data_IF_205530275007
#
_entry.id   IF_205530275007
#
_cell.length_a   1.000
_cell.length_b   1.000
_cell.length_c   1.000
_cell.angle_alpha   90.00
_cell.angle_beta   90.00
_cell.angle_gamma   90.00
#
_symmetry.space_group_name_H-M   'P 1'
#
loop_
_entity.id
_entity.type
_entity.pdbx_description
1 polymer ?
#
# COMPACT_ATOMS: atom_id res chain seq x y z
N UNK A 1 -8.23 -1.44 54.71
CA UNK A 1 -8.35 -2.50 53.24
C UNK A 1 -8.61 -0.70 51.89
N UNK A 2 -7.03 -0.49 51.51
CA UNK A 2 -7.03 0.44 50.39
C UNK A 2 -7.65 -0.39 49.01
N UNK A 3 -8.16 0.06 48.46
CA UNK A 3 -8.67 -0.22 47.25
C UNK A 3 -7.60 0.11 45.73
N UNK A 4 -6.92 -0.56 45.78
CA UNK A 4 -5.63 -0.23 44.85
C UNK A 4 -6.53 -0.10 43.33
N UNK A 5 -6.82 1.42 42.82
CA UNK A 5 -7.15 1.42 41.28
C UNK A 5 -6.75 1.02 40.38
N UNK A 6 -6.95 0.44 39.51
CA UNK A 6 -6.48 -0.39 38.26
C UNK A 6 -5.51 0.98 37.67
N UNK A 7 -4.02 0.73 37.45
CA UNK A 7 -3.45 1.51 36.43
C UNK A 7 -4.00 1.52 35.27
N UNK A 8 -4.16 3.21 34.64
CA UNK A 8 -4.48 3.29 33.51
C UNK A 8 -3.88 2.15 32.45
N UNK A 9 -4.28 1.68 31.57
CA UNK A 9 -4.23 1.13 29.80
C UNK A 9 -2.47 1.12 29.48
N UNK A 10 -2.09 -0.38 30.06
CA UNK A 10 -0.90 -0.61 28.71
C UNK A 10 -2.00 -0.40 27.77
N UNK A 11 -2.07 1.14 26.51
CA UNK A 11 -1.91 0.48 25.21
C UNK A 11 -1.13 0.12 25.09
N UNK A 12 -1.84 -1.42 24.35
CA UNK A 12 -0.47 -2.24 23.65
C UNK A 12 -0.07 -1.69 22.18
N UNK A 13 0.92 -1.27 22.01
CA UNK A 13 1.27 -0.62 20.93
C UNK A 13 1.20 -1.46 19.84
N UNK A 14 0.16 -1.30 19.12
CA UNK A 14 -0.41 -2.34 17.80
C UNK A 14 1.08 -2.62 16.78
N UNK A 15 1.57 -1.02 16.46
CA UNK A 15 2.98 -0.91 15.38
C UNK A 15 3.98 -0.51 16.46
N UNK A 16 5.14 -0.81 15.91
CA UNK A 16 6.61 -0.31 16.25
C UNK A 16 6.81 0.68 15.47
N UNK A 17 7.94 2.13 16.02
CA UNK A 17 7.80 3.01 15.34
C UNK A 17 8.59 3.02 13.84
N UNK A 18 9.14 2.35 13.52
CA UNK A 18 10.04 1.73 12.46
C UNK A 18 8.52 1.03 11.25
N UNK A 19 7.55 0.61 12.09
CA UNK A 19 6.71 0.09 10.92
C UNK A 19 6.10 1.11 10.72
N UNK A 20 5.36 2.08 11.56
CA UNK A 20 4.80 3.34 11.14
C UNK A 20 5.44 4.21 10.29
N UNK A 21 6.93 4.52 10.33
CA UNK A 21 7.90 5.50 9.80
C UNK A 21 7.93 4.38 8.37
N UNK A 22 7.83 3.40 8.12
CA UNK A 22 7.92 2.42 6.81
C UNK A 22 6.73 2.97 6.33
N UNK A 23 5.78 2.62 7.30
CA UNK A 23 4.26 2.91 6.17
C UNK A 23 3.70 4.23 5.85
N UNK A 24 4.02 5.09 6.46
CA UNK A 24 4.43 6.67 6.15
C UNK A 24 5.28 7.26 4.90
N UNK A 25 6.41 6.78 4.86
CA UNK A 25 7.32 7.13 3.79
C UNK A 25 6.75 6.60 2.11
N UNK A 26 6.27 5.16 2.06
CA UNK A 26 5.32 4.69 1.80
C UNK A 26 4.10 5.04 1.05
N UNK A 27 3.33 5.48 2.04
CA UNK A 27 2.30 6.39 1.66
C UNK A 27 2.51 8.07 0.84
N UNK A 28 3.58 8.72 1.31
CA UNK A 28 3.76 9.53 0.94
C UNK A 28 4.36 9.55 -0.70
N UNK A 29 5.34 8.76 -0.46
CA UNK A 29 5.86 8.21 -2.16
C UNK A 29 4.69 7.63 -3.30
N UNK A 30 3.50 6.85 -2.55
CA UNK A 30 2.30 6.16 -3.26
C UNK A 30 1.30 8.02 -3.70
N UNK A 31 1.30 8.55 -2.60
CA UNK A 31 0.68 9.73 -2.66
C UNK A 31 1.30 10.62 -3.71
N UNK A 32 3.00 10.96 -3.99
CA UNK A 32 3.43 11.57 -5.11
C UNK A 32 2.84 10.71 -6.29
N UNK A 33 3.16 9.65 -6.24
CA UNK A 33 2.97 8.50 -7.89
C UNK A 33 1.47 8.84 -8.11
N UNK A 34 0.04 8.64 -7.29
CA UNK A 34 -0.77 8.91 -7.72
C UNK A 34 -0.91 10.30 -8.43
N UNK A 35 -0.59 11.03 -7.41
CA UNK A 35 -0.90 12.63 -8.25
C UNK A 35 -0.31 12.92 -9.23
N UNK A 36 1.19 12.49 -9.57
CA UNK A 36 1.67 12.99 -10.71
C UNK A 36 1.41 11.55 -11.83
N UNK A 37 0.85 10.88 -11.56
CA UNK A 37 -0.03 9.70 -12.54
C UNK A 37 -1.38 10.28 -12.69
N UNK A 38 -2.27 11.19 -12.09
CA UNK A 38 -3.69 11.50 -12.39
C UNK A 38 -2.91 12.62 -13.33
N UNK A 39 -2.11 13.74 -13.04
CA UNK A 39 -1.85 14.96 -13.87
C UNK A 39 -1.36 14.43 -15.10
N UNK A 40 -0.28 13.32 -15.32
CA UNK A 40 0.14 13.40 -16.82
C UNK A 40 -0.68 12.05 -17.46
N UNK A 41 -1.91 11.74 -17.17
CA UNK A 41 -2.78 11.09 -17.76
C UNK A 41 -4.22 11.69 -18.12
N UNK A 42 -4.39 12.66 -17.49
CA UNK A 42 -5.50 13.35 -17.54
C UNK A 42 -5.17 14.72 -18.37
N UNK A 43 -5.65 14.69 -19.74
CA UNK A 43 -4.83 15.89 -20.60
C UNK A 43 -5.37 17.07 -20.12
N UNK A 44 -6.29 17.62 -19.93
CA UNK A 44 -6.96 18.97 -18.98
C UNK A 44 -5.76 19.59 -17.79
N UNK A 45 -5.23 18.53 -17.03
CA UNK A 45 -4.87 18.36 -16.10
C UNK A 45 -3.57 18.95 -16.15
N UNK A 46 -2.83 17.98 -17.64
CA UNK A 46 -1.66 18.31 -17.94
C UNK A 46 -1.41 19.47 -18.42
N UNK A 47 -2.09 19.97 -19.36
CA UNK A 47 -2.17 21.38 -20.12
C UNK A 47 -2.08 22.05 -18.76
N UNK A 48 -3.12 21.95 -17.75
CA UNK A 48 -2.97 23.35 -16.89
C UNK A 48 -1.87 23.39 -15.89
N UNK A 49 -0.91 22.33 -15.57
CA UNK A 49 0.23 22.33 -15.01
C UNK A 49 1.46 22.64 -15.80
N UNK A 50 1.53 22.22 -17.07
CA UNK A 50 2.69 22.64 -18.56
C UNK A 50 3.86 22.21 -18.05
N UNK A 51 4.03 21.42 -17.09
CA UNK A 51 5.18 21.01 -16.71
C UNK A 51 5.30 19.35 -16.85
N UNK A 52 5.20 18.74 -17.88
CA UNK A 52 5.22 17.59 -18.22
C UNK A 52 6.31 16.79 -17.81
N UNK A 53 7.65 16.99 -18.49
CA UNK A 53 8.62 16.35 -18.08
C UNK A 53 9.27 16.58 -16.77
N UNK A 54 8.99 18.01 -16.14
CA UNK A 54 9.01 17.75 -14.45
C UNK A 54 8.36 16.55 -13.96
N UNK A 55 6.97 16.45 -13.99
CA UNK A 55 5.81 15.65 -13.55
C UNK A 55 6.62 13.72 -13.98
N UNK A 56 6.95 14.08 -15.08
CA UNK A 56 7.48 12.50 -15.49
C UNK A 56 8.46 12.10 -14.67
N UNK A 57 9.72 12.98 -14.24
CA UNK A 57 11.07 13.07 -13.63
C UNK A 57 10.48 12.49 -12.45
N UNK A 58 9.44 13.53 -11.34
CA UNK A 58 9.36 13.11 -10.20
C UNK A 58 8.64 11.57 -10.33
N UNK A 59 7.70 11.68 -10.94
CA UNK A 59 6.85 9.94 -10.98
C UNK A 59 8.27 8.89 -10.94
N UNK A 60 8.92 9.21 -12.04
CA UNK A 60 9.88 7.91 -12.47
C UNK A 60 10.83 7.76 -10.71
N UNK A 61 11.31 9.11 -10.22
CA UNK A 61 12.25 8.63 -9.24
C UNK A 61 11.42 8.42 -8.16
N UNK A 62 10.18 9.28 -7.77
CA UNK A 62 9.20 8.62 -6.55
C UNK A 62 9.21 7.08 -6.65
N UNK A 63 8.77 6.32 -8.18
CA UNK A 63 8.84 5.07 -8.41
C UNK A 63 9.64 4.04 -7.92
N UNK A 64 10.83 4.83 -8.50
CA UNK A 64 12.38 4.06 -8.09
C UNK A 64 12.71 4.01 -6.28
N UNK A 65 12.80 5.30 -5.91
CA UNK A 65 12.44 4.76 -4.77
C UNK A 65 11.10 4.07 -3.25
N UNK A 66 10.50 4.09 -4.14
CA UNK A 66 8.92 3.24 -3.47
C UNK A 66 9.65 1.64 -2.75
N UNK A 67 10.62 1.12 -3.75
CA UNK A 67 10.68 -0.16 -2.70
C UNK A 67 11.49 -0.01 -1.14
N UNK A 68 12.22 1.19 -1.43
CA UNK A 68 13.36 1.52 -0.63
C UNK A 68 13.20 1.41 1.15
N UNK A 69 11.79 2.27 1.08
CA UNK A 69 11.34 1.76 2.87
C UNK A 69 10.37 0.91 3.15
N UNK A 70 10.45 -0.65 2.19
CA UNK A 70 9.90 -1.56 2.66
C UNK A 70 11.26 -2.52 3.02
N UNK A 71 12.11 -2.38 1.97
CA UNK A 71 13.66 -2.95 1.90
C UNK A 71 14.07 -2.81 3.57
N UNK A 72 14.01 -1.36 3.65
CA UNK A 72 14.77 -1.07 5.37
C UNK A 72 14.05 -1.72 6.00
N UNK A 73 12.73 -1.56 6.47
CA UNK A 73 12.01 -2.20 7.54
C UNK A 73 12.19 -3.92 7.41
N UNK A 74 12.06 -4.41 6.48
CA UNK A 74 12.79 -5.87 6.30
C UNK A 74 14.30 -5.95 6.65
N UNK A 75 15.02 -5.06 6.47
CA UNK A 75 16.48 -5.14 6.79
C UNK A 75 16.48 -4.79 8.58
N UNK A 76 16.00 -4.07 9.03
CA UNK A 76 16.46 -3.21 10.20
C UNK A 76 15.08 -3.50 11.20
N UNK A 77 13.83 -3.99 10.69
CA UNK A 77 12.90 -4.19 11.82
C UNK A 77 12.20 -6.03 11.87
N UNK A 78 12.88 -6.54 13.28
CA UNK A 78 12.17 -7.57 13.65
C UNK A 78 10.79 -7.77 13.32
N UNK A 79 10.46 -6.77 13.93
CA UNK A 79 8.91 -6.59 14.01
C UNK A 79 8.60 -6.69 13.03
N UNK A 80 8.24 -5.92 11.78
CA UNK A 80 8.45 -5.92 10.82
C UNK A 80 8.36 -7.32 10.04
N UNK A 81 9.56 -8.00 9.82
CA UNK A 81 9.64 -8.78 9.43
C UNK A 81 8.18 -10.24 10.18
N UNK A 82 8.20 -10.08 11.68
CA UNK A 82 7.11 -10.92 11.91
C UNK A 82 5.79 -10.85 11.59
N UNK A 83 5.27 -9.28 11.19
CA UNK A 83 4.22 -8.90 10.84
C UNK A 83 4.41 -9.24 9.26
N UNK A 84 5.51 -9.76 8.39
CA UNK A 84 5.38 -9.75 7.67
C UNK A 84 5.20 -11.11 7.34
N UNK A 85 5.26 -11.93 7.87
CA UNK A 85 4.94 -13.36 7.83
C UNK A 85 4.08 -13.72 8.38
N UNK A 86 3.45 -13.30 9.56
CA UNK A 86 1.50 -13.01 9.83
C UNK A 86 0.53 -12.67 8.18
N UNK A 87 0.99 -11.70 8.03
CA UNK A 87 0.66 -11.01 6.36
C UNK A 87 0.74 -11.72 5.76
N UNK A 88 1.51 -12.97 5.59
CA UNK A 88 1.57 -13.68 4.26
C UNK A 88 0.79 -15.18 4.78
N UNK A 89 0.92 -15.19 5.86
CA UNK A 89 0.49 -17.14 6.51
C UNK A 89 -1.28 -16.40 6.49
N UNK A 90 -2.06 -17.34 5.40
CA UNK A 90 -3.54 -17.85 5.37
C UNK A 90 -3.38 -19.09 6.59
N UNK A 91 -4.65 -18.73 7.32
CA UNK A 91 -5.24 -20.20 8.07
C UNK A 91 -6.34 -20.30 8.10
N UNK A 92 -7.41 -21.14 8.50
CA UNK A 92 -8.46 -22.35 8.51
C UNK A 92 -9.47 -20.92 8.93
N UNK A 93 -9.20 -20.25 10.08
CA UNK A 93 -9.61 -19.26 10.39
C UNK A 93 -9.92 -17.86 9.37
N UNK A 94 -9.10 -17.45 8.40
CA UNK A 94 -9.20 -16.43 7.42
C UNK A 94 -9.97 -16.85 6.31
N UNK A 95 -10.13 -18.19 6.12
CA UNK A 95 -11.27 -18.72 5.23
C UNK A 95 -12.54 -18.22 5.59
N UNK A 96 -12.91 -18.67 6.87
CA UNK A 96 -14.28 -18.49 7.86
C UNK A 96 -14.52 -17.05 7.70
N UNK A 97 -13.50 -16.53 7.74
CA UNK A 97 -13.28 -14.98 7.94
C UNK A 97 -14.16 -14.57 6.74
N UNK A 98 -13.65 -14.92 5.76
CA UNK A 98 -13.92 -14.02 4.27
C UNK A 98 -15.32 -14.90 3.27
N UNK A 99 -15.55 -15.83 4.22
CA UNK A 99 -17.17 -16.25 3.77
C UNK A 99 -17.91 -15.33 4.60
N UNK A 100 -17.64 -15.42 5.74
CA UNK A 100 -18.48 -13.90 6.37
C UNK A 100 -18.89 -12.83 5.88
N UNK A 101 -17.47 -12.49 5.25
CA UNK A 101 -17.28 -10.61 4.89
C UNK A 101 -18.04 -10.54 3.64
N UNK A 102 -18.64 -12.19 2.25
CA UNK A 102 -19.25 -12.21 1.31
C UNK A 102 -20.50 -11.52 1.62
N UNK A 103 -20.99 -11.82 3.46
CA UNK A 103 -22.39 -12.02 3.49
C UNK A 103 -22.86 -10.42 3.99
N UNK A 104 -22.07 -9.78 4.38
CA UNK A 104 -21.99 -8.34 4.66
C UNK A 104 -21.34 -8.45 6.63
N UNK A 105 -20.72 -9.88 6.85
CA UNK A 105 -20.41 -9.67 8.38
C UNK A 105 -19.02 -9.42 8.97
N UNK A 106 -18.45 -8.66 8.49
CA UNK A 106 -17.10 -8.30 9.17
C UNK A 106 -16.34 -8.37 10.35
N UNK A 107 -17.29 -8.65 11.15
CA UNK A 107 -17.22 -8.52 12.65
C UNK A 107 -16.70 -9.64 13.68
N UNK A 108 -16.00 -10.64 13.17
CA UNK A 108 -15.73 -12.01 13.18
C UNK A 108 -14.31 -11.67 14.12
N UNK A 109 -13.45 -13.03 15.03
CA UNK A 109 -12.76 -12.79 15.43
C UNK A 109 -11.91 -13.20 15.05
N UNK A 110 -10.49 -12.47 14.50
CA UNK A 110 -9.82 -12.33 13.93
C UNK A 110 -8.06 -11.83 14.54
N UNK A 111 -6.99 -12.61 14.70
CA UNK A 111 -5.55 -12.41 14.75
C UNK A 111 -5.28 -10.73 14.92
N UNK A 112 -3.86 -10.56 15.06
CA UNK A 112 -3.01 -9.31 14.74
C UNK A 112 -4.04 -8.93 13.01
N UNK A 113 -3.88 -9.55 12.16
CA UNK A 113 -4.64 -9.47 10.93
C UNK A 113 -5.63 -10.25 10.54
N UNK A 114 -6.81 -9.45 9.90
CA UNK A 114 -7.83 -10.59 9.13
C UNK A 114 -7.44 -10.27 7.75
N UNK A 115 -8.70 -11.57 7.15
CA UNK A 115 -8.12 -11.84 5.82
C UNK A 115 -8.14 -11.11 4.86
N UNK A 116 -8.86 -9.91 5.31
CA UNK A 116 -9.01 -8.61 4.18
C UNK A 116 -7.50 -7.91 4.30
N UNK A 117 -7.12 -7.76 5.62
CA UNK A 117 -6.02 -6.71 5.68
C UNK A 117 -4.97 -7.73 4.86
N UNK A 118 -4.73 -9.60 4.88
CA UNK A 118 -3.92 -10.07 4.37
C UNK A 118 -3.89 -9.69 3.10
N UNK A 119 -5.27 -9.66 2.34
CA UNK A 119 -5.42 -9.88 0.88
C UNK A 119 -5.25 -8.84 0.18
N UNK A 120 -5.40 -7.66 0.87
CA UNK A 120 -5.55 -5.81 0.22
C UNK A 120 -3.18 -5.97 0.25
N UNK A 121 -3.08 -6.33 1.49
CA UNK A 121 -1.36 -6.50 1.64
C UNK A 121 -0.49 -7.51 0.86
N UNK A 122 -1.33 -8.59 0.53
CA UNK A 122 -0.58 -9.09 -0.43
C UNK A 122 -0.93 -8.41 -2.47
N UNK A 123 -2.09 -7.94 -2.25
CA UNK A 123 -2.48 -7.28 -3.84
C UNK A 123 -1.70 -5.93 -4.22
N UNK A 124 -1.46 -5.45 -2.69
CA UNK A 124 -0.50 -3.49 -2.49
C UNK A 124 1.07 -4.32 -3.53
N UNK A 125 1.26 -5.47 -2.76
CA UNK A 125 2.79 -5.33 -2.60
C UNK A 125 2.97 -6.54 -4.43
N UNK A 126 1.74 -7.37 -4.68
CA UNK A 126 2.36 -7.77 -6.13
C UNK A 126 1.99 -6.34 -7.16
N UNK A 127 1.12 -5.84 -6.90
CA UNK A 127 0.52 -4.85 -7.90
C UNK A 127 1.99 -4.20 -7.91
N UNK A 128 2.75 -3.24 -6.84
CA UNK A 128 3.58 -2.20 -6.65
C UNK A 128 5.22 -2.78 -7.20
N UNK A 129 5.29 -4.43 -7.41
CA UNK A 129 6.10 -5.22 -8.37
C UNK A 129 5.48 -5.20 -9.43
N UNK A 130 4.51 -5.26 -9.71
CA UNK A 130 4.19 -5.24 -10.99
C UNK A 130 4.64 -3.82 -11.83
N UNK A 131 4.40 -2.80 -11.04
CA UNK A 131 3.87 -1.31 -11.62
C UNK A 131 5.92 -0.68 -11.51
N UNK A 132 6.29 -1.54 -10.68
CA UNK A 132 7.43 -1.22 -10.31
C UNK A 132 8.24 -2.24 -11.91
N UNK A 133 8.33 -3.35 -12.13
CA UNK A 133 8.94 -3.55 -13.08
C UNK A 133 8.51 -3.30 -14.41
N UNK A 134 7.10 -3.11 -14.77
CA UNK A 134 6.55 -2.17 -16.12
C UNK A 134 6.92 -0.64 -16.68
N UNK A 135 7.02 0.13 -15.29
CA UNK A 135 7.77 1.09 -15.12
C UNK A 135 8.96 1.34 -15.39
N UNK A 136 9.83 0.41 -15.50
CA UNK A 136 11.33 -0.07 -15.92
C UNK A 136 11.36 -0.31 -17.37
N UNK A 137 10.15 -1.12 -17.55
CA UNK A 137 10.18 -1.16 -19.08
C UNK A 137 9.91 -0.30 -19.76
N UNK A 138 8.82 0.78 -19.69
CA UNK A 138 8.58 1.89 -19.94
C UNK A 138 10.25 2.79 -20.17
N UNK A 139 10.23 2.82 -19.17
CA UNK A 139 11.85 4.24 -18.99
C UNK A 139 12.85 3.70 -20.05
N UNK A 140 13.24 2.07 -19.95
CA UNK A 140 14.15 1.84 -20.61
C UNK A 140 14.06 1.30 -21.88
N UNK A 141 12.95 2.07 -22.43
CA UNK A 141 12.65 1.82 -23.86
C UNK A 141 13.35 1.17 -25.07
N UNK A 142 14.80 1.76 -24.82
CA UNK A 142 15.76 1.29 -25.92
C UNK A 142 16.03 -0.39 -25.85
N UNK A 143 15.76 -1.47 -24.51
CA UNK A 143 16.12 -2.11 -24.54
C UNK A 143 15.17 -3.31 -24.43
N UNK A 144 14.12 -2.51 -24.97
CA UNK A 144 12.70 -3.40 -24.47
C UNK A 144 12.03 -3.50 -26.21
N UNK A 145 11.35 -4.87 -26.61
CA UNK A 145 11.04 -4.62 -27.91
C UNK A 145 9.54 -3.81 -27.90
N UNK A 146 9.09 -3.23 -28.97
CA UNK A 146 7.91 -2.28 -28.69
C UNK A 146 6.62 -3.00 -28.71
N UNK A 147 6.59 -4.28 -28.84
CA UNK A 147 5.34 -5.05 -28.35
C UNK A 147 5.31 -5.15 -26.65
N UNK A 148 6.28 -5.84 -26.31
CA UNK A 148 6.35 -5.84 -25.08
C UNK A 148 5.93 -4.49 -24.15
N UNK A 149 6.97 -3.30 -24.76
CA UNK A 149 6.89 -2.06 -23.89
C UNK A 149 4.96 -1.57 -24.01
N UNK A 150 4.49 -1.94 -25.05
CA UNK A 150 2.84 -1.72 -25.71
C UNK A 150 2.33 -2.58 -24.25
N UNK A 151 2.43 -3.90 -24.38
CA UNK A 151 1.85 -4.38 -23.09
C UNK A 151 2.33 -4.19 -21.35
N UNK A 152 3.22 -3.57 -21.29
CA UNK A 152 3.45 -2.82 -19.89
C UNK A 152 3.36 -1.82 -19.85
N UNK A 153 3.24 -1.02 -20.70
CA UNK A 153 2.07 0.45 -21.01
C UNK A 153 0.68 0.47 -20.43
N UNK A 154 -0.07 -0.76 -21.24
CA UNK A 154 -1.05 -1.52 -21.09
C UNK A 154 -1.54 -1.80 -19.37
N UNK A 155 -1.09 -2.65 -19.03
CA UNK A 155 -0.42 -3.29 -17.42
C UNK A 155 -0.29 -2.54 -16.60
N UNK A 156 0.93 -1.18 -16.68
CA UNK A 156 0.87 -0.32 -15.70
C UNK A 156 -0.53 0.27 -15.51
N UNK A 157 -1.01 1.11 -16.61
CA UNK A 157 -2.34 1.72 -16.76
C UNK A 157 -3.46 1.20 -15.96
N UNK A 158 -3.68 0.37 -16.18
CA UNK A 158 -4.72 -1.22 -15.50
C UNK A 158 -4.34 -0.47 -13.82
N UNK A 159 -2.72 -1.27 -13.72
CA UNK A 159 -2.75 -1.20 -12.28
C UNK A 159 -2.36 -0.02 -11.69
N UNK A 160 -2.25 1.23 -12.08
CA UNK A 160 -2.66 2.27 -11.48
C UNK A 160 -3.71 2.71 -11.22
N UNK A 161 -5.00 2.33 -12.11
CA UNK A 161 -6.08 2.63 -11.95
C UNK A 161 -6.60 2.11 -10.25
N UNK A 162 -6.27 0.45 -10.26
CA UNK A 162 -6.40 -1.13 -9.18
C UNK A 162 -5.82 0.34 -8.28
N UNK A 163 -4.74 0.51 -8.03
CA UNK A 163 -3.47 0.98 -6.67
C UNK A 163 -4.66 2.10 -6.76
N UNK A 164 -5.19 3.09 -7.19
CA UNK A 164 -5.82 4.38 -7.01
C UNK A 164 -6.65 4.41 -6.35
N UNK A 165 -7.86 3.24 -6.74
CA UNK A 165 -9.26 2.88 -6.00
C UNK A 165 -8.65 1.93 -4.50
N UNK A 166 -7.82 1.28 -4.65
CA UNK A 166 -7.55 0.46 -3.11
C UNK A 166 -7.32 1.51 -2.68
N UNK A 167 -6.29 2.59 -2.91
CA UNK A 167 -5.77 3.49 -1.89
C UNK A 167 -6.65 4.39 -1.44
N UNK A 168 -8.16 4.77 -2.31
CA UNK A 168 -9.14 5.80 -2.19
C UNK A 168 -9.58 4.94 -0.73
N UNK A 169 -10.52 3.62 -1.09
CA UNK A 169 -10.79 3.08 -0.16
C UNK A 169 -9.91 2.56 1.43
N UNK A 170 -8.63 2.59 1.27
CA UNK A 170 -8.52 2.32 2.55
C UNK A 170 -7.86 3.78 3.18
N UNK A 171 -7.82 5.00 2.50
CA UNK A 171 -8.09 6.18 3.15
C UNK A 171 -9.51 6.36 3.69
N UNK A 172 -10.64 5.97 2.84
CA UNK A 172 -11.81 6.35 3.42
C UNK A 172 -11.90 5.48 4.59
N UNK A 173 -11.37 4.23 4.90
CA UNK A 173 -11.95 3.12 5.69
C UNK A 173 -10.92 3.78 6.72
N UNK A 174 -9.59 4.18 6.67
CA UNK A 174 -9.18 4.90 7.83
C UNK A 174 -9.26 6.04 8.56
N UNK A 175 -10.25 7.07 7.75
CA UNK A 175 -11.02 8.15 8.23
C UNK A 175 -12.10 8.09 9.01
N UNK A 176 -12.91 6.83 8.62
CA UNK A 176 -14.02 6.42 9.32
C UNK A 176 -13.83 5.36 10.38
N UNK A 177 -12.67 4.60 10.69
CA UNK A 177 -12.56 3.54 11.84
C UNK A 177 -12.22 4.74 12.72
N UNK A 178 -12.91 4.63 14.10
CA UNK A 178 -12.59 5.42 15.27
C UNK A 178 -10.86 4.80 15.68
N UNK A 179 -10.74 3.05 15.43
CA UNK A 179 -9.81 2.28 16.51
C UNK A 179 -8.79 2.63 15.26
N UNK A 180 -8.79 3.02 14.09
CA UNK A 180 -7.91 3.50 13.07
C UNK A 180 -7.35 4.75 13.27
N UNK A 181 -7.49 5.44 14.01
CA UNK A 181 -6.87 6.75 14.76
C UNK A 181 -6.37 6.85 15.89
N UNK A 182 -6.77 5.63 16.79
CA UNK A 182 -5.90 5.66 18.06
C UNK A 182 -4.66 4.50 18.30
N UNK A 183 -3.95 4.26 16.72
CA UNK A 183 -2.93 3.46 17.01
C UNK A 183 -1.73 4.27 16.36
#
# INVERSE_FOLDING_TARGET
MAATTPRSSDQIRRFSAGERWAHLALAALMLVLITTAAVLYVDPLSTLVGRRALLSTVHLWAGLLLPLPLILAVVLSPAFRADAARLNRFVPADWAWLRRALRGDVSGPSGKFNAGQKLNSAFVVAAALIMFITGLMMHFFALVPDDLRTGATFVHDVFALFIMLVSAGHIWMAWNDPRARQG
#
